data_IF_914136484574
#
_entry.id   IF_914136484574
#
_cell.length_a   1.000
_cell.length_b   1.000
_cell.length_c   1.000
_cell.angle_alpha   90.00
_cell.angle_beta   90.00
_cell.angle_gamma   90.00
#
_symmetry.space_group_name_H-M   'P 1'
#
loop_
_entity.id
_entity.type
_entity.pdbx_description
1 polymer ?
#
# COMPACT_ATOMS: atom_id res chain seq x y z
N UNK A 1 3.05 1.32 0.62
CA UNK A 1 4.35 1.94 0.91
C UNK A 1 5.60 1.21 1.00
N UNK A 2 6.17 0.33 0.82
CA UNK A 2 7.29 -0.42 1.18
C UNK A 2 8.85 0.22 1.39
N UNK A 3 9.30 -0.44 2.75
CA UNK A 3 9.60 0.69 3.98
C UNK A 3 11.84 0.91 3.16
N UNK A 4 12.00 2.53 3.28
CA UNK A 4 13.20 2.78 3.61
C UNK A 4 13.58 3.48 4.68
N UNK A 5 15.00 2.49 5.67
CA UNK A 5 15.62 3.04 6.55
C UNK A 5 15.67 4.77 6.30
N UNK A 6 15.02 5.14 7.13
CA UNK A 6 14.92 7.06 7.04
C UNK A 6 16.36 7.31 7.93
N UNK A 7 17.35 7.85 7.70
CA UNK A 7 18.67 8.80 8.72
C UNK A 7 18.15 10.10 8.50
N UNK A 8 17.21 10.88 9.47
CA UNK A 8 17.46 12.27 9.56
C UNK A 8 16.29 13.20 8.99
N UNK A 9 15.61 13.72 10.06
CA UNK A 9 14.69 14.75 9.89
C UNK A 9 13.84 14.73 8.01
N UNK A 10 13.88 14.17 7.17
CA UNK A 10 13.61 14.72 5.90
C UNK A 10 11.66 13.78 5.67
N UNK A 11 11.11 13.00 7.03
CA UNK A 11 9.98 12.25 7.22
C UNK A 11 9.03 13.18 8.09
N UNK A 12 9.39 14.35 8.50
CA UNK A 12 8.37 15.31 9.09
C UNK A 12 7.34 15.95 8.21
N UNK A 13 6.08 15.89 8.60
CA UNK A 13 5.13 16.94 7.88
C UNK A 13 5.96 18.36 7.85
N UNK A 14 6.62 18.86 8.19
CA UNK A 14 6.94 20.19 9.18
C UNK A 14 8.23 20.79 8.41
N UNK A 15 8.73 19.58 7.26
CA UNK A 15 9.48 20.25 6.94
C UNK A 15 9.54 20.77 5.26
N UNK A 16 10.61 21.45 4.91
CA UNK A 16 10.45 22.05 3.59
C UNK A 16 10.10 20.86 2.18
N UNK A 17 10.22 20.00 2.91
CA UNK A 17 10.18 18.61 1.86
C UNK A 17 9.87 17.41 2.48
N UNK A 18 8.18 17.39 2.85
CA UNK A 18 7.84 16.54 3.66
C UNK A 18 7.85 15.06 2.84
N UNK A 19 8.02 13.95 4.04
CA UNK A 19 8.71 12.41 3.20
C UNK A 19 9.48 12.18 2.77
N UNK A 20 10.22 13.46 2.13
CA UNK A 20 11.66 13.20 1.13
C UNK A 20 12.21 12.11 1.26
N UNK A 21 12.82 11.77 2.99
CA UNK A 21 13.42 10.49 3.19
C UNK A 21 12.30 8.99 2.93
N UNK A 22 11.53 9.32 2.65
CA UNK A 22 10.39 8.24 1.81
C UNK A 22 11.22 7.44 0.39
N UNK A 23 11.15 5.67 0.44
CA UNK A 23 11.60 5.74 -0.63
C UNK A 23 10.61 5.50 -1.70
N UNK A 24 10.25 6.98 -2.37
CA UNK A 24 9.17 7.03 -3.40
C UNK A 24 9.89 6.03 -4.82
N UNK A 25 8.67 6.06 -5.28
CA UNK A 25 8.54 5.25 -6.82
C UNK A 25 9.47 3.95 -6.67
N UNK A 26 7.96 3.44 -7.02
CA UNK A 26 8.05 1.96 -7.68
C UNK A 26 8.69 1.77 -9.07
N UNK A 27 9.52 0.79 -9.26
CA UNK A 27 9.63 0.57 -10.97
C UNK A 27 8.46 0.28 -11.63
N UNK A 28 8.13 0.99 -12.46
CA UNK A 28 6.98 0.50 -13.24
C UNK A 28 6.69 -1.04 -14.11
N UNK A 29 7.95 -1.45 -14.07
CA UNK A 29 7.93 -2.51 -14.96
C UNK A 29 8.26 -3.66 -13.52
N UNK A 30 7.80 -3.59 -12.51
CA UNK A 30 7.80 -4.48 -11.18
C UNK A 30 5.98 -4.26 -10.30
N UNK A 31 5.64 -3.79 -11.15
CA UNK A 31 4.30 -3.26 -10.56
C UNK A 31 3.35 -3.93 -11.60
N UNK A 32 1.97 -4.64 -11.35
CA UNK A 32 0.97 -5.16 -12.00
C UNK A 32 -0.13 -4.88 -11.60
N UNK A 33 -0.80 -4.08 -12.60
CA UNK A 33 -2.53 -4.09 -11.99
C UNK A 33 -3.17 -4.79 -12.58
N UNK A 34 -4.39 -5.91 -11.93
CA UNK A 34 -5.17 -6.59 -12.53
C UNK A 34 -6.64 -6.61 -13.29
N UNK A 35 -6.86 -6.22 -14.47
CA UNK A 35 -7.52 -5.62 -14.69
C UNK A 35 -8.92 -6.84 -14.83
N UNK A 36 -8.76 -7.73 -14.97
CA UNK A 36 -9.49 -9.31 -14.36
C UNK A 36 -10.49 -9.30 -13.08
N UNK A 37 -9.81 -8.24 -12.59
CA UNK A 37 -10.21 -8.27 -10.81
C UNK A 37 -11.95 -7.13 -10.91
N UNK A 38 -13.16 -7.65 -10.62
CA UNK A 38 -14.21 -6.74 -11.00
C UNK A 38 -14.40 -5.76 -9.26
N UNK A 39 -14.90 -4.60 -9.73
CA UNK A 39 -15.40 -4.20 -8.13
C UNK A 39 -16.13 -5.06 -7.55
N UNK A 40 -16.23 -4.94 -6.33
CA UNK A 40 -15.82 -4.03 -5.33
C UNK A 40 -14.10 -4.37 -4.99
N UNK A 41 -13.78 -5.06 -5.71
CA UNK A 41 -12.40 -5.68 -5.64
C UNK A 41 -11.33 -4.93 -6.27
N UNK A 42 -10.10 -4.25 -5.66
CA UNK A 42 -8.99 -3.79 -6.49
C UNK A 42 -7.67 -4.74 -6.49
N UNK A 43 -7.13 -5.12 -7.17
CA UNK A 43 -5.51 -5.76 -6.46
C UNK A 43 -4.44 -5.46 -7.41
N UNK A 44 -2.78 -5.15 -6.79
CA UNK A 44 -2.11 -4.96 -7.20
C UNK A 44 -0.82 -6.37 -7.04
N UNK A 45 -0.12 -6.34 -7.87
CA UNK A 45 1.33 -7.05 -7.27
C UNK A 45 2.17 -6.33 -7.62
N UNK A 46 3.42 -6.63 -6.59
CA UNK A 46 4.71 -5.91 -6.51
C UNK A 46 5.93 -7.00 -6.58
N UNK A 47 6.60 -7.25 -7.76
CA UNK A 47 7.10 -7.95 -7.89
C UNK A 47 8.77 -7.47 -8.13
N UNK A 48 10.08 -8.58 -7.71
CA UNK A 48 11.14 -8.19 -7.11
C UNK A 48 11.92 -7.25 -6.67
N UNK A 49 10.83 -6.90 -5.75
CA UNK A 49 10.82 -5.95 -4.55
C UNK A 49 12.61 -5.90 -3.87
N UNK A 50 13.05 -4.70 -3.46
CA UNK A 50 13.84 -4.62 -3.01
C UNK A 50 15.42 -5.42 -3.96
N UNK A 51 15.34 -5.65 -5.11
CA UNK A 51 15.94 -6.34 -5.99
C UNK A 51 16.51 -7.75 -5.50
N UNK A 52 15.01 -8.07 -4.79
CA UNK A 52 15.20 -9.74 -4.75
C UNK A 52 14.09 -10.16 -6.02
N UNK A 53 14.96 -11.44 -6.49
CA UNK A 53 14.42 -11.93 -7.68
C UNK A 53 13.75 -13.12 -6.85
N UNK A 54 12.27 -12.79 -7.38
CA UNK A 54 11.27 -13.84 -6.64
C UNK A 54 10.32 -13.48 -5.56
N UNK A 55 10.54 -12.13 -5.07
CA UNK A 55 10.23 -11.69 -3.69
C UNK A 55 8.74 -10.85 -4.80
N UNK A 56 7.78 -11.69 -4.40
CA UNK A 56 6.27 -10.47 -4.63
C UNK A 56 5.25 -10.65 -3.52
N UNK A 57 4.67 -9.29 -3.53
CA UNK A 57 4.12 -8.31 -2.54
C UNK A 57 2.78 -8.59 -3.14
N UNK A 58 1.61 -9.01 -3.24
CA UNK A 58 0.42 -8.91 -3.54
C UNK A 58 -0.88 -8.05 -2.40
N UNK A 59 -1.36 -7.03 -3.09
CA UNK A 59 -2.51 -5.99 -2.15
C UNK A 59 -3.81 -6.31 -2.89
N UNK A 60 -4.57 -6.74 -2.26
CA UNK A 60 -5.93 -6.63 -2.47
C UNK A 60 -6.98 -5.95 -1.53
N UNK A 61 -7.54 -5.21 -2.20
CA UNK A 61 -8.43 -4.20 -1.47
C UNK A 61 -9.73 -4.38 -1.77
N UNK A 62 -10.51 -4.94 -0.54
CA UNK A 62 -11.98 -5.01 -0.55
C UNK A 62 -12.50 -4.14 0.17
N UNK A 63 -14.15 -3.94 -0.25
CA UNK A 63 -14.96 -3.22 0.08
C UNK A 63 -16.59 -4.00 0.31
N UNK A 64 -16.98 -4.06 1.81
CA UNK A 64 -18.36 -4.87 1.29
C UNK A 64 -19.42 -3.91 0.68
N UNK A 65 -19.37 -4.39 -0.90
CA UNK A 65 -20.45 -3.71 -1.64
C UNK A 65 -21.62 -4.65 -2.04
N UNK A 66 -22.47 -5.18 -1.03
CA UNK A 66 -22.93 -6.45 -1.48
C UNK A 66 -24.48 -6.48 -1.72
N UNK A 67 -25.04 -7.08 -3.08
CA UNK A 67 -26.48 -6.40 -3.49
C UNK A 67 -27.39 -7.11 -2.31
N UNK A 68 -28.33 -6.10 -1.96
CA UNK A 68 -29.40 -5.82 -1.14
C UNK A 68 -29.23 -6.19 0.12
N UNK A 69 -27.47 -5.70 0.39
CA UNK A 69 -27.13 -5.80 2.11
C UNK A 69 -27.03 -4.02 2.47
N UNK A 70 -27.93 -3.70 2.60
CA UNK A 70 -27.97 -2.04 2.76
C UNK A 70 -27.29 -1.84 4.73
N UNK A 71 -26.82 -2.96 4.99
CA UNK A 71 -26.32 -3.12 6.59
C UNK A 71 -24.80 -2.34 6.11
N UNK A 72 -24.23 -3.57 5.45
CA UNK A 72 -23.04 -4.18 5.34
C UNK A 72 -22.07 -3.61 4.08
N UNK A 73 -22.81 -2.79 3.26
CA UNK A 73 -22.42 -2.14 1.87
C UNK A 73 -22.60 -0.22 2.44
N UNK A 74 -23.45 -0.41 3.55
CA UNK A 74 -23.19 0.92 3.93
C UNK A 74 -21.57 1.16 5.15
N UNK A 75 -20.92 0.30 5.29
CA UNK A 75 -19.88 0.59 6.22
C UNK A 75 -18.89 1.31 5.88
N UNK A 76 -18.06 2.37 6.38
CA UNK A 76 -16.88 3.02 5.66
C UNK A 76 -15.91 2.52 6.33
N UNK A 77 -15.54 1.45 5.52
CA UNK A 77 -14.69 -0.12 5.65
C UNK A 77 -13.92 -0.54 4.52
N UNK A 78 -12.67 -0.49 4.41
CA UNK A 78 -12.05 -1.47 3.68
C UNK A 78 -10.56 -2.53 4.41
N UNK A 79 -11.04 -4.16 3.53
CA UNK A 79 -9.91 -4.78 3.86
C UNK A 79 -9.25 -4.35 2.82
N UNK A 80 -7.55 -4.42 3.73
CA UNK A 80 -6.32 -4.65 2.56
C UNK A 80 -6.06 -6.11 3.05
N UNK A 81 -6.07 -6.54 2.21
CA UNK A 81 -5.07 -8.60 2.23
C UNK A 81 -4.23 -8.36 1.58
N UNK A 82 -2.70 -8.29 2.42
CA UNK A 82 -1.51 -8.33 1.56
C UNK A 82 -1.36 -10.16 2.06
N UNK A 83 -0.83 -10.27 1.05
CA UNK A 83 0.18 -11.73 0.61
C UNK A 83 1.39 -11.43 -0.10
N UNK A 84 2.32 -11.65 0.95
CA UNK A 84 3.72 -12.04 0.44
C UNK A 84 4.23 -13.43 0.18
N UNK A 85 5.40 -13.10 -0.84
CA UNK A 85 5.65 -14.64 -1.19
C UNK A 85 6.98 -14.20 -1.59
N UNK A 86 7.53 -15.70 -1.28
CA UNK A 86 9.17 -15.19 -1.44
C UNK A 86 9.55 -17.03 -2.51
N UNK A 87 9.55 -17.09 -3.94
CA UNK A 87 10.07 -17.87 -4.60
C UNK A 87 11.35 -17.84 -4.97
N UNK A 88 12.54 -17.27 -4.02
CA UNK A 88 13.32 -17.23 -4.26
C UNK A 88 14.20 -18.32 -3.26
N UNK A 89 15.66 -18.64 -4.07
CA UNK A 89 16.67 -19.63 -3.11
C UNK A 89 17.32 -18.76 -1.85
N UNK A 90 16.69 -17.50 -2.06
CA UNK A 90 17.75 -16.70 -1.09
C UNK A 90 16.68 -16.37 0.23
N UNK A 91 16.84 -16.63 1.57
CA UNK A 91 16.47 -16.67 2.71
C UNK A 91 16.37 -14.40 3.18
N UNK A 92 15.09 -14.62 3.47
CA UNK A 92 14.86 -12.99 3.48
C UNK A 92 15.95 -12.57 5.51
N UNK A 93 17.16 -12.60 4.95
CA UNK A 93 17.95 -12.31 6.26
C UNK A 93 17.34 -11.29 7.28
N UNK A 94 16.72 -10.15 7.14
CA UNK A 94 16.11 -9.13 8.02
C UNK A 94 14.75 -9.38 8.18
N UNK A 95 13.80 -10.67 7.89
CA UNK A 95 12.17 -10.65 7.88
C UNK A 95 11.97 -9.45 6.69
N UNK A 96 10.65 -9.79 6.93
CA UNK A 96 9.68 -8.56 5.46
C UNK A 96 8.80 -8.26 6.79
N UNK A 97 8.39 -6.58 6.32
CA UNK A 97 7.90 -5.69 6.97
C UNK A 97 6.82 -4.73 5.67
N UNK A 98 5.45 -4.86 6.62
CA UNK A 98 4.40 -4.18 5.76
C UNK A 98 4.30 -2.72 6.54
N UNK A 99 4.44 -1.67 5.90
CA UNK A 99 3.73 -0.30 6.79
C UNK A 99 2.47 -0.06 5.63
N UNK A 100 1.65 0.02 6.80
CA UNK A 100 0.47 1.25 6.45
C UNK A 100 0.49 1.86 7.18
N UNK A 101 0.60 3.62 6.06
CA UNK A 101 0.66 4.58 6.46
C UNK A 101 -0.62 6.02 6.17
N UNK A 102 -1.39 6.65 7.04
CA UNK A 102 -2.80 7.05 6.87
C UNK A 102 -2.39 8.89 7.09
N UNK A 103 -2.25 9.71 6.59
CA UNK A 103 -2.52 11.51 7.03
C UNK A 103 -3.97 11.34 8.09
N UNK A 104 -3.63 11.98 9.23
CA UNK A 104 -4.83 12.12 9.91
C UNK A 104 -5.42 13.80 9.49
N UNK A 105 -6.59 13.79 9.11
CA UNK A 105 -7.59 14.74 9.05
C UNK A 105 -8.56 14.77 9.72
N UNK A 106 -8.94 16.23 9.91
CA UNK A 106 -9.36 16.77 10.98
C UNK A 106 -11.47 16.71 10.18
N UNK A 107 -11.58 16.68 9.28
CA UNK A 107 -12.52 16.59 8.52
C UNK A 107 -13.09 18.29 8.14
N UNK A 108 -11.95 19.01 8.08
CA UNK A 108 -11.72 20.27 7.84
C UNK A 108 -11.99 20.43 5.79
N UNK A 109 -12.71 21.22 5.69
CA UNK A 109 -12.47 21.68 3.77
C UNK A 109 -10.92 21.68 3.30
N UNK A 110 -9.94 22.27 4.74
CA UNK A 110 -8.70 21.91 4.20
C UNK A 110 -7.71 20.81 4.08
N UNK A 111 -8.60 19.36 4.68
CA UNK A 111 -8.52 17.79 4.00
C UNK A 111 -8.39 17.58 2.83
N UNK A 112 -7.99 18.56 1.82
CA UNK A 112 -8.23 18.35 0.22
C UNK A 112 -7.47 17.50 -0.48
N UNK A 113 -6.77 16.81 -0.02
CA UNK A 113 -5.94 15.63 -0.19
C UNK A 113 -5.65 14.12 0.56
N UNK A 114 -6.40 14.06 1.67
CA UNK A 114 -6.44 12.93 3.00
C UNK A 114 -6.93 11.93 2.03
N UNK A 115 -7.66 11.70 1.12
CA UNK A 115 -8.16 10.23 0.72
C UNK A 115 -7.01 9.01 0.11
N UNK A 116 -7.72 7.80 0.35
CA UNK A 116 -7.31 7.00 -0.15
C UNK A 116 -7.44 6.88 -1.81
#
# INVERSE_FOLDING_TARGET
VLCARGREDGGRCSSDSPLASWGWFADEHDVMWHQDVPFPRMRHTFHNLHEIKGLSVTQEFLSPALPRDYVDASLPVSVIRITVRNDSDEPLLHGASVMLSWLNGDGSPDDVGGGM
#
